data_IF_550584156889
#
_entry.id   IF_550584156889
#
_cell.length_a   1.000
_cell.length_b   1.000
_cell.length_c   1.000
_cell.angle_alpha   90.00
_cell.angle_beta   90.00
_cell.angle_gamma   90.00
#
_symmetry.space_group_name_H-M   'P 1'
#
loop_
_entity.id
_entity.type
_entity.pdbx_description
1 polymer ?
#
# COMPACT_ATOMS: atom_id res chain seq x y z
N UNK A 1 48.45 1.90 58.98
CA UNK A 1 47.59 2.98 58.32
C UNK A 1 46.87 2.55 57.01
N UNK A 2 46.34 1.44 56.83
CA UNK A 2 45.99 0.68 55.52
C UNK A 2 44.73 1.27 55.07
N UNK A 3 44.00 1.73 53.97
CA UNK A 3 43.11 2.50 54.00
C UNK A 3 42.43 1.45 52.58
N UNK A 4 41.27 0.61 53.13
CA UNK A 4 40.74 -0.25 52.42
C UNK A 4 40.13 0.18 51.25
N UNK A 5 40.12 -0.19 50.14
CA UNK A 5 39.17 0.45 48.86
C UNK A 5 38.41 -0.59 48.44
N UNK A 6 37.08 -0.46 48.98
CA UNK A 6 35.89 -1.71 48.47
C UNK A 6 35.33 -0.26 46.89
N UNK A 7 36.05 -1.39 46.12
CA UNK A 7 35.42 -1.19 44.74
C UNK A 7 33.81 -1.75 44.93
N UNK A 8 33.01 -0.97 44.96
CA UNK A 8 31.19 -1.63 44.85
C UNK A 8 31.22 -1.39 43.15
N UNK A 9 31.17 -3.12 42.46
CA UNK A 9 30.35 -3.37 41.43
C UNK A 9 28.95 -2.95 41.18
N UNK A 10 28.81 -2.56 40.57
CA UNK A 10 27.36 -1.99 40.14
C UNK A 10 26.76 -2.65 39.14
N UNK A 11 26.45 -3.57 39.44
CA UNK A 11 25.51 -4.78 38.10
C UNK A 11 24.97 -3.63 37.91
N UNK A 12 24.89 -2.82 36.05
CA UNK A 12 23.97 -2.56 36.02
C UNK A 12 23.16 -4.15 35.01
N UNK A 13 22.15 -4.24 35.31
CA UNK A 13 21.14 -5.02 34.65
C UNK A 13 20.07 -4.34 34.02
N UNK A 14 20.32 -4.79 32.61
CA UNK A 14 20.06 -4.06 31.26
C UNK A 14 18.72 -4.97 31.19
N UNK A 15 17.79 -4.91 31.86
CA UNK A 15 15.79 -5.47 31.25
C UNK A 15 16.13 -4.63 29.57
N UNK A 16 16.18 -5.99 28.68
CA UNK A 16 16.00 -5.95 27.80
C UNK A 16 14.33 -5.82 27.62
N UNK A 17 13.67 -5.07 28.10
CA UNK A 17 12.33 -4.84 27.26
C UNK A 17 12.00 -5.23 25.88
N UNK A 18 11.71 -6.47 25.68
CA UNK A 18 11.18 -6.55 23.77
C UNK A 18 10.06 -5.78 23.79
N UNK A 19 10.09 -4.46 23.08
CA UNK A 19 9.19 -3.61 22.76
C UNK A 19 8.52 -4.72 21.55
N UNK A 20 7.00 -4.66 22.16
CA UNK A 20 6.20 -5.42 21.36
C UNK A 20 6.00 -4.35 20.02
N UNK A 21 6.59 -4.77 19.40
CA UNK A 21 6.18 -3.76 17.94
C UNK A 21 5.02 -3.74 17.79
N UNK A 22 3.92 -2.49 18.06
CA UNK A 22 2.74 -1.96 18.00
C UNK A 22 2.46 -2.09 16.68
N UNK A 23 2.08 -3.51 16.54
CA UNK A 23 1.36 -3.29 14.76
C UNK A 23 0.52 -1.99 14.33
N UNK A 24 0.92 -1.57 13.24
CA UNK A 24 0.64 0.20 13.19
C UNK A 24 -0.88 0.13 12.50
N UNK A 25 -1.16 -0.89 11.65
CA UNK A 25 -2.60 -0.96 11.18
C UNK A 25 -3.09 -2.23 11.61
N UNK A 26 -4.64 -2.13 11.94
CA UNK A 26 -5.36 -3.29 11.72
C UNK A 26 -5.90 -3.99 11.05
N UNK A 27 -5.59 -4.61 10.48
CA UNK A 27 -5.87 -4.96 8.51
C UNK A 27 -6.29 -6.69 9.11
N UNK A 28 -7.58 -6.96 8.37
CA UNK A 28 -8.14 -8.43 8.70
C UNK A 28 -8.45 -9.02 7.08
N UNK A 29 -8.10 -10.52 6.38
CA UNK A 29 -7.40 -11.40 7.67
C UNK A 29 -5.92 -10.02 8.05
N UNK A 30 -5.14 -10.46 8.92
CA UNK A 30 -3.76 -10.40 9.02
C UNK A 30 -2.70 -10.57 7.97
N UNK A 31 -2.22 -9.58 6.97
CA UNK A 31 -0.98 -10.09 6.32
C UNK A 31 -0.06 -10.74 6.53
N UNK A 32 0.61 -11.03 5.64
CA UNK A 32 1.85 -11.94 5.76
C UNK A 32 2.83 -11.03 6.81
N UNK A 33 3.44 -10.00 5.62
CA UNK A 33 4.21 -8.71 6.50
C UNK A 33 3.31 -7.33 6.27
N UNK A 34 3.84 -6.61 7.32
CA UNK A 34 2.93 -4.90 7.42
C UNK A 34 4.48 -4.12 7.61
N UNK A 35 5.03 -3.22 6.70
CA UNK A 35 5.98 -2.68 6.86
C UNK A 35 5.53 -1.01 6.53
N UNK A 36 6.08 -0.33 7.99
CA UNK A 36 6.51 1.09 7.56
C UNK A 36 7.29 1.40 7.12
N UNK A 37 7.75 2.19 5.71
CA UNK A 37 8.28 1.80 4.73
C UNK A 37 9.62 3.17 5.05
N UNK A 38 9.38 4.15 5.64
CA UNK A 38 10.03 5.70 5.82
C UNK A 38 8.82 6.84 6.44
N UNK A 39 9.47 8.04 6.42
CA UNK A 39 8.84 8.94 6.78
C UNK A 39 8.19 9.25 5.98
N UNK A 40 6.90 10.41 6.07
CA UNK A 40 5.80 10.56 5.25
C UNK A 40 4.78 9.86 5.03
N UNK A 41 3.40 10.64 4.49
CA UNK A 41 2.89 10.81 4.19
C UNK A 41 2.01 11.11 2.53
N UNK A 42 1.09 10.13 2.23
CA UNK A 42 0.21 10.18 0.80
C UNK A 42 -1.25 10.73 1.16
N UNK A 43 -1.17 11.69 0.39
CA UNK A 43 -2.98 12.23 0.33
C UNK A 43 -3.58 12.20 -0.50
N UNK A 44 -4.49 11.05 -0.77
CA UNK A 44 -5.36 10.87 -1.89
C UNK A 44 -6.43 12.14 -2.14
N UNK A 45 -6.29 12.92 -3.28
CA UNK A 45 -6.69 13.97 -4.07
C UNK A 45 -7.91 13.81 -4.19
N UNK A 46 -8.80 14.66 -4.35
CA UNK A 46 -10.25 14.64 -5.52
C UNK A 46 -9.52 14.27 -7.12
N UNK A 47 -8.52 15.20 -7.23
CA UNK A 47 -7.85 14.75 -9.17
C UNK A 47 -7.14 13.41 -9.13
N UNK A 48 -6.79 12.52 -7.67
CA UNK A 48 -6.07 11.55 -7.78
C UNK A 48 -6.88 10.36 -9.28
N UNK A 49 -6.35 9.35 -10.14
CA UNK A 49 -6.53 9.23 -10.86
C UNK A 49 -6.57 7.17 -10.14
N UNK A 50 -7.49 6.43 -10.78
CA UNK A 50 -6.82 5.06 -10.49
C UNK A 50 -7.13 4.32 -11.94
N UNK A 51 -5.86 3.99 -12.37
CA UNK A 51 -5.00 3.38 -13.74
C UNK A 51 -5.48 2.13 -13.16
N UNK A 52 -5.36 1.18 -14.12
CA UNK A 52 -5.29 -0.15 -14.13
C UNK A 52 -4.26 -0.46 -15.27
N UNK A 53 -3.65 -1.68 -15.24
CA UNK A 53 -2.70 -2.28 -16.24
C UNK A 53 -3.55 -3.23 -17.42
N UNK A 54 -4.84 -3.67 -16.97
CA UNK A 54 -5.50 -4.30 -18.31
C UNK A 54 -6.84 -4.37 -17.89
N UNK A 55 -7.49 -4.63 -19.07
CA UNK A 55 -9.47 -4.38 -18.16
C UNK A 55 -10.00 -5.40 -17.70
N UNK A 56 -9.11 -6.38 -17.31
CA UNK A 56 -10.03 -7.58 -16.50
C UNK A 56 -9.83 -7.05 -15.36
N UNK A 57 -9.31 -5.48 -14.71
CA UNK A 57 -8.68 -5.29 -13.10
C UNK A 57 -10.32 -3.79 -13.02
N UNK A 58 -11.02 -3.88 -14.24
CA UNK A 58 -11.65 -2.72 -14.42
C UNK A 58 -12.91 -2.63 -13.29
N UNK A 59 -12.92 -4.06 -12.84
CA UNK A 59 -14.00 -4.51 -11.68
C UNK A 59 -13.31 -4.11 -10.27
N UNK A 60 -12.15 -4.20 -10.11
CA UNK A 60 -11.71 -3.36 -8.82
C UNK A 60 -11.27 -1.97 -8.71
N UNK A 61 -11.17 -1.23 -10.25
CA UNK A 61 -10.78 -0.31 -10.16
C UNK A 61 -12.44 0.52 -9.88
N UNK A 62 -13.40 -0.14 -10.33
CA UNK A 62 -15.21 0.40 -10.21
C UNK A 62 -15.46 0.08 -8.55
N UNK A 63 -15.04 -0.93 -7.87
CA UNK A 63 -15.52 -1.25 -6.62
C UNK A 63 -14.57 0.33 -5.68
N UNK A 64 -12.90 0.60 -5.94
CA UNK A 64 -12.68 1.01 -5.27
C UNK A 64 -13.22 2.62 -5.61
N UNK A 65 -13.49 3.64 -6.73
CA UNK A 65 -13.87 4.25 -6.78
C UNK A 65 -15.44 4.26 -6.42
N UNK A 66 -15.87 3.65 -6.22
CA UNK A 66 -17.03 3.50 -5.76
C UNK A 66 -17.25 3.43 -4.20
N UNK A 67 -16.67 2.87 -3.40
CA UNK A 67 -16.21 3.18 -2.02
C UNK A 67 -15.70 4.97 -1.66
N UNK A 68 -15.20 4.98 -2.66
CA UNK A 68 -14.24 6.39 -2.39
C UNK A 68 -15.42 7.32 -2.31
N UNK A 69 -16.26 7.09 -3.59
CA UNK A 69 -17.18 8.19 -3.82
C UNK A 69 -18.26 7.91 -2.11
N UNK A 70 -18.93 6.72 -2.42
CA UNK A 70 -19.91 6.78 -1.89
C UNK A 70 -19.70 6.87 0.10
N UNK A 71 -18.35 6.40 0.66
CA UNK A 71 -18.49 6.25 1.71
C UNK A 71 -17.53 7.71 2.46
N UNK A 72 -16.35 8.33 1.19
CA UNK A 72 -15.57 9.15 1.51
C UNK A 72 -16.28 10.91 1.21
N UNK A 73 -16.92 10.64 0.27
CA UNK A 73 -17.69 11.62 -0.79
C UNK A 73 -16.55 12.17 -1.79
N UNK A 74 -15.49 11.37 -2.43
CA UNK A 74 -14.36 11.51 -2.69
C UNK A 74 -14.87 10.94 -4.52
N UNK A 75 -14.85 11.65 -5.33
CA UNK A 75 -15.62 10.80 -6.79
C UNK A 75 -13.59 10.79 -7.54
N UNK A 76 -13.43 9.49 -8.03
CA UNK A 76 -12.47 9.31 -7.99
C UNK A 76 -12.41 8.92 -9.37
N UNK A 77 -11.86 9.41 -10.54
CA UNK A 77 -12.01 8.36 -12.04
C UNK A 77 -10.65 7.70 -11.70
N UNK A 78 -11.37 6.62 -13.17
CA UNK A 78 -10.91 5.40 -13.34
C UNK A 78 -10.43 4.88 -14.71
N UNK A 79 -9.12 5.20 -15.37
CA UNK A 79 -8.59 5.01 -16.73
C UNK A 79 -8.30 3.58 -16.53
N UNK A 80 -9.18 3.42 -17.63
CA UNK A 80 -8.68 2.01 -18.16
C UNK A 80 -8.12 1.98 -19.55
N UNK A 81 -7.51 1.33 -19.96
CA UNK A 81 -6.43 0.67 -21.23
C UNK A 81 -7.59 0.16 -22.25
N UNK A 82 -7.60 0.62 -23.33
CA UNK A 82 -8.46 -0.02 -24.54
C UNK A 82 -8.01 -1.36 -24.71
N UNK A 83 -8.65 -2.29 -24.92
CA UNK A 83 -8.03 -3.61 -25.89
C UNK A 83 -8.19 -3.48 -27.25
N UNK A 84 -6.72 -3.26 -27.24
CA UNK A 84 -6.23 -3.10 -28.42
C UNK A 84 -4.67 -4.52 -28.68
N UNK A 85 -4.87 -4.80 -29.50
CA UNK A 85 -3.73 -6.01 -30.10
C UNK A 85 -2.50 -4.97 -29.44
N UNK A 86 -1.52 -5.42 -28.61
CA UNK A 86 -0.15 -5.26 -28.18
C UNK A 86 0.75 -5.97 -29.34
N UNK A 87 0.90 -6.13 -30.31
CA UNK A 87 2.16 -6.98 -30.48
C UNK A 87 3.44 -6.87 -30.20
N UNK A 88 3.53 -5.93 -29.31
CA UNK A 88 5.23 -6.06 -28.43
C UNK A 88 5.41 -6.86 -27.55
N UNK A 89 6.58 -7.56 -27.81
CA UNK A 89 7.30 -8.37 -26.37
C UNK A 89 7.41 -7.59 -24.98
N UNK A 90 6.79 -8.09 -24.34
CA UNK A 90 7.33 -6.91 -23.60
C UNK A 90 5.85 -6.54 -22.34
N UNK A 91 5.46 -6.36 -21.00
CA UNK A 91 3.86 -5.99 -21.19
C UNK A 91 4.52 -4.20 -20.77
N UNK A 92 3.44 -3.65 -22.07
CA UNK A 92 3.93 -2.64 -21.97
C UNK A 92 3.26 -1.78 -20.81
N UNK A 93 1.80 -2.18 -20.67
CA UNK A 93 1.08 -1.80 -19.75
C UNK A 93 1.56 -1.31 -18.85
N UNK A 94 2.43 -2.52 -18.13
CA UNK A 94 2.98 -2.38 -16.64
C UNK A 94 3.91 -0.98 -16.62
N UNK A 95 4.69 -1.02 -17.55
CA UNK A 95 5.56 0.39 -17.75
C UNK A 95 4.84 1.34 -18.02
N UNK A 96 3.73 1.12 -18.71
CA UNK A 96 3.31 2.61 -18.94
C UNK A 96 2.50 3.09 -17.63
N UNK A 97 2.03 2.01 -16.60
CA UNK A 97 1.49 2.49 -15.70
C UNK A 97 2.31 3.09 -13.77
N UNK A 98 3.62 2.66 -14.55
CA UNK A 98 5.11 2.86 -13.42
C UNK A 98 4.42 4.62 -12.96
N UNK A 99 4.70 4.27 -11.29
CA UNK A 99 4.57 5.98 -10.56
C UNK A 99 5.33 6.48 -10.84
N UNK A 100 5.48 7.66 -11.31
CA UNK A 100 6.42 8.44 -11.50
C UNK A 100 6.57 9.75 -10.75
N UNK A 101 7.99 10.22 -9.90
CA UNK A 101 8.10 11.45 -9.56
C UNK A 101 7.86 12.31 -10.33
N UNK A 102 6.67 13.49 -10.03
CA UNK A 102 6.38 14.26 -10.68
C UNK A 102 5.19 14.60 -11.22
N UNK A 103 4.68 13.59 -11.62
CA UNK A 103 3.76 13.10 -12.21
C UNK A 103 2.33 13.11 -11.40
N UNK A 104 0.60 13.65 -11.87
CA UNK A 104 0.10 13.42 -10.89
C UNK A 104 -0.46 12.44 -10.27
N UNK A 105 -0.76 12.48 -8.73
CA UNK A 105 -0.95 11.18 -7.97
C UNK A 105 -1.85 10.16 -8.50
N UNK A 106 -1.63 8.85 -8.61
CA UNK A 106 -2.60 8.15 -8.59
C UNK A 106 -2.21 6.77 -8.20
N UNK A 107 -3.58 6.18 -8.28
CA UNK A 107 -3.41 4.46 -7.66
C UNK A 107 -3.49 3.55 -8.62
N UNK A 108 -2.46 2.82 -8.93
CA UNK A 108 -2.24 1.65 -9.65
C UNK A 108 -2.39 0.54 -9.51
N UNK A 109 -3.40 0.10 -10.07
CA UNK A 109 -3.84 -1.63 -10.04
C UNK A 109 -2.81 -2.38 -11.21
N UNK A 110 -2.03 -3.64 -10.74
CA UNK A 110 -0.95 -4.47 -11.86
C UNK A 110 -1.42 -5.84 -11.69
N UNK A 111 -1.74 -6.09 -12.40
CA UNK A 111 -1.86 -7.82 -12.73
C UNK A 111 -0.41 -8.46 -12.89
N UNK A 112 0.20 -8.85 -12.14
CA UNK A 112 1.41 -9.39 -12.49
C UNK A 112 1.71 -10.67 -13.68
N UNK A 113 0.75 -11.93 -13.26
CA UNK A 113 0.57 -13.33 -13.92
C UNK A 113 1.64 -13.69 -14.05
N UNK A 114 2.37 -13.79 -12.42
CA UNK A 114 3.66 -13.83 -13.09
C UNK A 114 3.45 -15.96 -12.10
N UNK A 115 2.12 -16.54 -11.88
CA UNK A 115 1.75 -17.41 -11.40
C UNK A 115 2.39 -18.03 -10.33
N UNK A 116 2.54 -17.35 -9.81
CA UNK A 116 3.14 -17.74 -8.24
C UNK A 116 1.47 -17.59 -7.36
N UNK A 117 1.81 -17.90 -6.11
CA UNK A 117 0.24 -18.36 -5.11
C UNK A 117 -0.78 -16.99 -5.50
N UNK A 118 -2.14 -17.87 -6.09
CA UNK A 118 -2.67 -17.19 -6.31
C UNK A 118 -3.48 -16.35 -4.98
N UNK A 119 -4.02 -15.46 -5.81
CA UNK A 119 -4.69 -14.29 -4.29
C UNK A 119 -3.60 -13.11 -3.72
N UNK A 120 -2.17 -13.69 -3.90
CA UNK A 120 -1.37 -12.94 -3.13
C UNK A 120 -0.97 -11.30 -3.85
N UNK A 121 -0.23 -10.41 -3.12
CA UNK A 121 -0.44 -9.32 -3.57
C UNK A 121 0.42 -8.50 -2.83
N UNK A 122 1.07 -7.35 -3.43
CA UNK A 122 2.16 -6.40 -2.40
C UNK A 122 1.22 -5.14 -2.86
N UNK A 123 1.06 -4.32 -1.42
CA UNK A 123 0.26 -2.95 -1.35
C UNK A 123 1.74 -2.26 -1.35
N UNK A 124 1.60 -0.63 -1.35
CA UNK A 124 3.05 -0.30 -1.58
C UNK A 124 1.95 1.19 -1.80
N UNK A 125 2.28 2.13 -0.21
CA UNK A 125 1.96 3.72 -0.39
C UNK A 125 3.12 4.17 -0.53
N UNK A 126 3.27 5.01 -1.58
CA UNK A 126 4.68 5.89 -1.75
C UNK A 126 4.38 7.51 -1.47
N UNK A 127 5.27 8.05 -0.69
CA UNK A 127 4.74 9.56 -0.59
C UNK A 127 5.26 10.17 -1.87
N UNK A 128 4.26 11.47 -1.59
CA UNK A 128 4.45 12.27 -3.19
C UNK A 128 4.33 11.69 -5.02
N UNK A 129 3.93 10.12 -4.82
CA UNK A 129 3.81 9.58 -5.82
C UNK A 129 2.55 8.83 -6.41
N UNK A 130 2.32 8.44 -4.91
CA UNK A 130 0.99 7.33 -4.89
C UNK A 130 0.80 5.66 -4.16
N UNK A 131 -0.42 5.31 -4.57
CA UNK A 131 -0.18 4.01 -4.29
C UNK A 131 0.11 2.89 -5.63
N UNK A 132 0.51 1.86 -5.44
CA UNK A 132 0.98 0.88 -6.11
C UNK A 132 -0.13 -0.53 -5.12
N UNK A 133 -0.71 -1.18 -6.18
CA UNK A 133 -1.22 -2.50 -6.11
C UNK A 133 -0.89 -3.38 -6.74
N UNK A 134 -0.17 -4.86 -6.61
CA UNK A 134 0.13 -5.32 -7.69
C UNK A 134 -0.43 -6.97 -6.84
N UNK A 135 -0.80 -7.40 -7.50
CA UNK A 135 -1.41 -8.87 -7.16
C UNK A 135 -1.00 -10.13 -8.31
N UNK A 136 -0.91 -11.08 -7.86
CA UNK A 136 -0.32 -12.49 -9.03
C UNK A 136 -1.27 -12.42 -9.62
N UNK A 137 -2.72 -12.13 -9.92
CA UNK A 137 -3.84 -12.83 -10.65
C UNK A 137 -5.15 -11.51 -10.00
N UNK A 138 -5.97 -11.56 -10.73
CA UNK A 138 -7.08 -10.55 -10.41
C UNK A 138 -7.42 -10.39 -9.18
N UNK A 139 -7.89 -11.75 -8.17
CA UNK A 139 -8.30 -12.22 -7.24
C UNK A 139 -7.28 -11.07 -6.03
N UNK A 140 -5.56 -11.32 -6.54
CA UNK A 140 -4.63 -10.70 -5.55
C UNK A 140 -5.20 -9.27 -5.45
N UNK A 141 -5.07 -8.81 -6.73
CA UNK A 141 -5.28 -7.16 -7.24
C UNK A 141 -6.79 -6.61 -6.25
N UNK A 142 -7.68 -7.56 -5.99
CA UNK A 142 -9.35 -7.26 -5.35
C UNK A 142 -8.54 -7.18 -3.86
N UNK A 143 -7.95 -8.48 -3.47
CA UNK A 143 -7.80 -8.38 -1.98
C UNK A 143 -6.87 -7.32 -1.84
N UNK A 144 -5.44 -6.64 -2.50
CA UNK A 144 -5.12 -5.79 -2.15
C UNK A 144 -5.92 -4.39 -2.23
N UNK A 145 -7.06 -4.11 -2.87
CA UNK A 145 -7.68 -3.14 -2.83
C UNK A 145 -8.37 -3.12 -1.26
N UNK A 146 -8.74 -3.89 -0.93
CA UNK A 146 -9.83 -4.56 0.13
C UNK A 146 -9.15 -4.22 1.61
N UNK A 147 -7.86 -4.23 1.00
CA UNK A 147 -6.57 -3.84 2.64
C UNK A 147 -6.76 -2.22 2.52
N UNK A 148 -6.28 -1.89 1.05
CA UNK A 148 -6.10 -0.51 1.06
C UNK A 148 -7.49 0.53 1.62
N UNK A 149 -8.51 -0.57 1.49
CA UNK A 149 -10.16 0.35 2.09
C UNK A 149 -9.58 0.14 3.52
N UNK A 150 -9.56 -1.01 3.97
CA UNK A 150 -8.73 -0.93 5.74
C UNK A 150 -7.85 -0.24 6.05
N UNK A 151 -7.06 0.92 5.29
CA UNK A 151 -6.29 1.87 5.72
C UNK A 151 -6.95 2.91 5.74
N UNK A 152 -7.91 3.40 4.83
CA UNK A 152 -8.38 4.34 4.77
C UNK A 152 -9.58 4.84 5.96
N UNK A 153 -9.53 6.01 6.13
CA UNK A 153 -10.06 6.70 7.39
C UNK A 153 -11.55 6.07 7.34
N UNK A 154 -12.33 6.39 8.13
CA UNK A 154 -14.00 5.86 8.78
C UNK A 154 -14.69 7.01 8.43
N UNK A 155 -14.40 8.47 8.47
CA UNK A 155 -14.90 9.72 8.68
C UNK A 155 -15.02 10.28 6.71
N UNK A 156 -16.59 10.56 6.54
CA UNK A 156 -16.65 10.80 5.37
C UNK A 156 -16.28 12.87 4.94
N UNK A 157 -16.02 13.20 4.16
CA UNK A 157 -15.48 14.76 4.10
C UNK A 157 -14.36 15.10 4.25
N UNK A 158 -13.27 14.05 4.69
CA UNK A 158 -11.69 14.53 5.03
C UNK A 158 -11.02 13.34 3.94
N UNK A 159 -10.06 14.40 3.51
CA UNK A 159 -9.32 14.23 2.42
C UNK A 159 -8.18 12.70 2.95
N UNK A 160 -8.20 11.54 3.00
CA UNK A 160 -7.52 10.72 3.25
C UNK A 160 -5.91 10.91 3.12
N UNK A 161 -5.26 11.02 4.71
CA UNK A 161 -3.35 10.61 4.61
C UNK A 161 -2.99 9.55 4.73
N UNK A 162 -2.94 8.60 4.36
CA UNK A 162 -1.92 7.58 4.78
C UNK A 162 -0.52 7.30 4.71
N UNK A 163 0.42 6.82 5.59
CA UNK A 163 1.49 6.52 6.32
C UNK A 163 2.37 6.10 4.96
N UNK A 164 3.24 6.03 4.72
CA UNK A 164 4.30 4.79 3.90
C UNK A 164 4.30 3.61 4.42
N UNK A 165 3.30 3.07 3.99
CA UNK A 165 3.52 1.48 4.10
C UNK A 165 3.45 0.59 3.01
N UNK A 166 4.36 -0.80 3.58
CA UNK A 166 4.16 -1.68 2.65
C UNK A 166 3.70 -2.86 3.20
N UNK A 167 2.92 -3.55 2.48
CA UNK A 167 1.87 -4.42 2.72
C UNK A 167 2.41 -5.73 1.89
N UNK A 168 2.91 -7.42 2.03
CA UNK A 168 2.52 -8.59 1.58
C UNK A 168 1.59 -9.63 2.02
N UNK A 169 1.12 -9.80 1.18
CA UNK A 169 0.37 -11.06 1.48
C UNK A 169 -0.01 -12.34 0.71
#
# INVERSE_FOLDING_TARGET
MYLKKIMAATLALTALAGQAQEKPFNIIPEPVETTVTGQGEFQIQRNTTIRVSEPALASSATYLADYMDRYLGIPLQTEIPKTGKSRRKGNPAVEAITLKPGEPACIVLINRKNGEVSGGYQLEIIPAEGIRIEGNDEAGVFYGVQTLIQLLPTRAGVLPILPAVKVND
#
